data_IF_711033446046
#
_entry.id   IF_711033446046
#
_cell.length_a   1.000
_cell.length_b   1.000
_cell.length_c   1.000
_cell.angle_alpha   90.00
_cell.angle_beta   90.00
_cell.angle_gamma   90.00
#
_symmetry.space_group_name_H-M   'P 1'
#
loop_
_entity.id
_entity.type
_entity.pdbx_description
1 polymer ?
#
# COMPACT_ATOMS: atom_id res chain seq x y z
N UNK A 1 -33.37 9.81 -67.71
CA UNK A 1 -33.57 9.05 -65.93
C UNK A 1 -32.61 9.27 -65.35
N UNK A 2 -32.71 11.25 -64.57
CA UNK A 2 -31.84 11.59 -64.20
C UNK A 2 -32.35 11.26 -62.93
N UNK A 3 -31.73 10.34 -62.01
CA UNK A 3 -31.64 10.16 -60.45
C UNK A 3 -30.25 11.13 -59.82
N UNK A 4 -31.22 12.04 -59.34
CA UNK A 4 -30.87 13.12 -58.47
C UNK A 4 -29.95 13.00 -57.66
N UNK A 5 -28.79 13.52 -57.83
CA UNK A 5 -27.21 13.36 -57.43
C UNK A 5 -27.42 14.21 -56.12
N UNK A 6 -28.53 14.67 -55.53
CA UNK A 6 -28.63 15.38 -54.16
C UNK A 6 -29.18 14.34 -53.18
N UNK A 7 -29.84 13.25 -53.52
CA UNK A 7 -30.04 12.25 -52.02
C UNK A 7 -28.77 11.34 -51.74
N UNK A 8 -27.90 11.06 -52.82
CA UNK A 8 -26.38 10.47 -52.63
C UNK A 8 -25.34 10.99 -51.57
N UNK A 9 -25.17 12.70 -51.95
CA UNK A 9 -24.49 13.37 -51.13
C UNK A 9 -25.40 13.62 -49.72
N UNK A 10 -26.94 13.30 -49.79
CA UNK A 10 -27.26 13.76 -48.24
C UNK A 10 -26.97 12.49 -47.30
N UNK A 11 -26.84 11.05 -48.00
CA UNK A 11 -26.37 9.83 -47.17
C UNK A 11 -25.10 9.80 -46.95
N UNK A 12 -23.90 10.44 -48.30
CA UNK A 12 -22.51 10.43 -47.78
C UNK A 12 -22.52 11.67 -46.29
N UNK A 13 -23.31 12.49 -46.35
CA UNK A 13 -22.87 13.49 -45.28
C UNK A 13 -23.47 12.57 -43.67
N UNK A 14 -24.53 11.85 -43.99
CA UNK A 14 -25.25 11.08 -42.90
C UNK A 14 -24.21 10.28 -41.74
N UNK A 15 -23.29 9.28 -43.55
CA UNK A 15 -21.91 8.36 -43.00
C UNK A 15 -21.19 9.12 -42.23
N UNK A 16 -20.81 10.47 -42.55
CA UNK A 16 -19.32 10.58 -42.22
C UNK A 16 -19.74 11.44 -40.37
N UNK A 17 -20.78 11.28 -39.95
CA UNK A 17 -21.25 11.97 -38.81
C UNK A 17 -20.95 10.65 -37.61
N UNK A 18 -20.76 9.63 -38.09
CA UNK A 18 -20.33 8.82 -36.89
C UNK A 18 -19.17 8.69 -36.67
N UNK A 19 -18.44 9.81 -36.36
CA UNK A 19 -17.31 9.70 -35.03
C UNK A 19 -17.53 9.53 -34.16
N UNK A 20 -17.62 8.60 -33.55
CA UNK A 20 -17.40 8.13 -31.93
C UNK A 20 -16.83 8.99 -31.36
N UNK A 21 -17.36 10.44 -31.58
CA UNK A 21 -17.29 11.67 -29.91
C UNK A 21 -16.94 10.78 -28.70
N UNK A 22 -15.91 10.12 -28.55
CA UNK A 22 -15.20 9.37 -26.88
C UNK A 22 -16.09 10.71 -26.07
N UNK A 23 -16.82 10.52 -24.84
CA UNK A 23 -17.29 11.55 -24.04
C UNK A 23 -16.55 11.31 -22.90
N UNK A 24 -15.63 12.54 -22.64
CA UNK A 24 -14.87 12.26 -21.73
C UNK A 24 -15.78 12.08 -20.47
N UNK A 25 -15.06 10.97 -19.23
CA UNK A 25 -15.79 11.11 -18.16
C UNK A 25 -15.60 12.16 -17.40
N UNK A 26 -16.77 11.92 -16.50
CA UNK A 26 -16.44 12.90 -14.78
C UNK A 26 -16.11 12.19 -14.06
N UNK A 27 -15.71 12.15 -12.66
CA UNK A 27 -15.55 11.02 -11.92
C UNK A 27 -15.69 11.53 -10.46
N UNK A 28 -16.82 11.53 -10.11
CA UNK A 28 -18.16 11.50 -8.82
C UNK A 28 -17.78 10.58 -7.76
N UNK A 29 -18.23 11.05 -6.37
CA UNK A 29 -18.69 10.17 -5.28
C UNK A 29 -18.76 8.80 -5.55
N UNK A 30 -19.49 8.39 -6.34
CA UNK A 30 -20.08 7.01 -6.74
C UNK A 30 -18.63 6.14 -7.39
N UNK A 31 -17.76 6.64 -8.11
CA UNK A 31 -16.63 5.82 -8.47
C UNK A 31 -15.18 5.81 -6.99
N UNK A 32 -15.74 6.27 -5.72
CA UNK A 32 -14.76 6.32 -4.83
C UNK A 32 -15.24 4.91 -4.00
N UNK A 33 -14.84 4.31 -3.05
CA UNK A 33 -14.51 3.30 -2.27
C UNK A 33 -15.77 3.39 -1.23
N UNK A 34 -16.46 2.38 -0.76
CA UNK A 34 -17.55 2.86 -0.18
C UNK A 34 -17.40 1.36 1.15
N UNK A 35 -17.81 1.30 2.27
CA UNK A 35 -17.86 0.37 3.30
C UNK A 35 -18.06 -1.14 2.60
N UNK A 36 -17.28 -1.89 2.78
CA UNK A 36 -17.38 -3.56 2.49
C UNK A 36 -16.39 -3.76 1.06
N UNK A 37 -15.90 -2.70 0.35
CA UNK A 37 -15.32 -2.75 -1.18
C UNK A 37 -14.12 -3.24 -0.48
N UNK A 38 -13.36 -4.49 -1.35
CA UNK A 38 -12.21 -4.30 -1.14
C UNK A 38 -11.45 -4.17 -2.44
N UNK A 39 -10.37 -4.02 -2.26
CA UNK A 39 -9.50 -3.74 -3.47
C UNK A 39 -8.40 -4.17 -3.14
N UNK A 40 -7.71 -5.03 -4.78
CA UNK A 40 -6.07 -5.21 -4.75
C UNK A 40 -5.58 -4.79 -5.45
N UNK A 41 -4.45 -4.47 -4.63
CA UNK A 41 -3.11 -3.78 -5.64
C UNK A 41 -2.02 -4.21 -6.13
N UNK A 42 -1.54 -4.28 -6.80
CA UNK A 42 0.30 -4.17 -7.14
C UNK A 42 1.20 -3.20 -7.14
N UNK A 43 2.26 -3.15 -6.43
CA UNK A 43 3.37 -2.25 -6.66
C UNK A 43 3.88 -3.11 -7.88
N UNK A 44 4.71 -2.23 -8.90
CA UNK A 44 4.87 -2.78 -9.80
C UNK A 44 6.20 -2.06 -10.98
N UNK A 45 7.15 -2.85 -11.28
CA UNK A 45 8.45 -2.35 -11.64
C UNK A 45 7.67 -1.99 -13.50
N UNK A 46 8.03 -0.99 -13.69
CA UNK A 46 7.88 -0.75 -15.30
C UNK A 46 9.46 -0.90 -15.68
N UNK A 47 9.68 -1.70 -16.84
CA UNK A 47 11.15 -2.09 -17.48
C UNK A 47 11.33 -1.08 -18.25
N UNK A 48 10.57 -0.13 -18.93
CA UNK A 48 10.78 0.85 -19.57
C UNK A 48 10.51 2.17 -19.34
N UNK A 49 10.92 2.57 -18.24
CA UNK A 49 10.56 3.85 -17.68
C UNK A 49 9.87 4.64 -18.77
N UNK A 50 8.66 4.48 -19.30
CA UNK A 50 7.86 5.23 -20.07
C UNK A 50 7.01 6.71 -19.76
N UNK A 51 7.08 7.66 -20.60
CA UNK A 51 6.72 8.56 -20.43
C UNK A 51 5.46 8.95 -19.88
N UNK A 52 5.29 8.51 -18.36
CA UNK A 52 4.21 8.75 -17.42
C UNK A 52 3.74 10.29 -17.43
N UNK A 53 4.73 11.17 -17.80
CA UNK A 53 4.57 12.71 -17.70
C UNK A 53 3.73 12.99 -18.92
N UNK A 54 3.99 12.40 -20.15
CA UNK A 54 3.66 13.16 -21.07
C UNK A 54 1.56 12.71 -20.92
N UNK A 55 0.83 13.92 -21.46
CA UNK A 55 -0.82 13.47 -21.14
C UNK A 55 -1.53 14.48 -22.33
N UNK A 56 -2.73 14.51 -22.03
CA UNK A 56 -3.07 15.44 -22.88
C UNK A 56 -4.96 15.25 -23.40
N UNK A 57 -5.74 15.66 -24.58
CA UNK A 57 -6.78 14.90 -24.55
C UNK A 57 -6.64 13.71 -25.12
N UNK A 58 -7.63 12.58 -25.12
CA UNK A 58 -7.76 11.59 -25.92
C UNK A 58 -6.77 10.81 -25.70
N UNK A 59 -5.85 10.82 -25.21
CA UNK A 59 -4.59 10.52 -24.63
C UNK A 59 -4.26 8.63 -24.42
N UNK A 60 -2.95 7.97 -24.69
CA UNK A 60 -3.18 6.39 -24.57
C UNK A 60 -2.03 6.74 -24.06
N UNK A 61 -2.39 5.92 -22.97
CA UNK A 61 -1.43 5.42 -21.84
C UNK A 61 -1.36 3.83 -21.88
N UNK A 62 -0.28 3.48 -22.54
CA UNK A 62 -0.09 1.91 -22.31
C UNK A 62 1.39 1.34 -21.48
N UNK A 63 0.53 0.99 -19.87
CA UNK A 63 1.33 0.07 -18.99
C UNK A 63 0.89 -1.60 -19.15
N UNK A 64 0.75 -2.12 -19.80
CA UNK A 64 0.00 -3.30 -20.01
C UNK A 64 1.81 -4.45 -19.84
N UNK A 65 2.60 -3.42 -20.09
CA UNK A 65 4.17 -4.29 -19.67
C UNK A 65 4.60 -4.38 -18.00
N UNK A 66 3.45 -3.98 -17.00
CA UNK A 66 3.90 -3.44 -15.74
C UNK A 66 4.22 -5.25 -14.92
N UNK A 67 5.31 -5.09 -14.32
CA UNK A 67 5.57 -6.33 -13.35
C UNK A 67 4.87 -6.53 -12.20
N UNK A 68 4.35 -7.15 -11.68
CA UNK A 68 4.07 -6.89 -9.93
C UNK A 68 5.15 -7.64 -8.91
N UNK A 69 5.87 -6.99 -8.42
CA UNK A 69 7.08 -7.39 -7.57
C UNK A 69 5.78 -7.59 -5.72
N UNK A 70 4.83 -6.98 -6.03
CA UNK A 70 4.35 -7.22 -4.58
C UNK A 70 2.44 -7.07 -4.72
N UNK A 71 2.10 -7.52 -4.13
CA UNK A 71 1.00 -7.31 -4.02
C UNK A 71 0.02 -7.22 -2.60
N UNK A 72 -1.08 -5.77 -2.41
CA UNK A 72 -1.70 -5.58 -0.87
C UNK A 72 -3.04 -5.77 -1.62
N UNK A 73 -3.96 -6.19 -0.23
CA UNK A 73 -5.19 -6.25 -0.40
C UNK A 73 -5.89 -5.38 0.84
N UNK A 74 -6.67 -4.46 0.49
CA UNK A 74 -7.23 -3.63 1.54
C UNK A 74 -9.06 -3.53 1.10
N UNK A 75 -9.15 -3.49 3.02
CA UNK A 75 -10.64 -3.08 2.89
C UNK A 75 -11.08 -2.34 3.57
N UNK A 76 -12.10 -1.63 3.17
CA UNK A 76 -13.03 -0.34 3.69
C UNK A 76 -13.93 -0.71 4.22
N UNK A 77 -13.78 -0.20 5.50
CA UNK A 77 -15.26 -0.55 6.77
C UNK A 77 -15.39 0.72 7.11
N UNK A 78 -16.50 1.15 7.74
CA UNK A 78 -16.78 1.61 8.93
C UNK A 78 -16.28 2.43 9.58
N UNK A 79 -16.12 3.72 9.78
CA UNK A 79 -15.29 4.44 10.56
C UNK A 79 -16.03 3.81 12.40
N UNK A 80 -17.21 3.13 12.32
CA UNK A 80 -17.27 2.45 13.49
C UNK A 80 -16.67 1.10 13.59
N UNK A 81 -16.43 0.36 12.48
CA UNK A 81 -15.98 -0.62 12.52
C UNK A 81 -14.09 -0.68 12.79
N UNK A 82 -13.78 0.34 13.87
CA UNK A 82 -12.54 0.05 13.61
C UNK A 82 -12.18 -0.28 15.35
N UNK A 83 -11.28 -0.35 15.81
CA UNK A 83 -10.65 -0.67 17.42
C UNK A 83 -11.65 0.69 18.12
N UNK A 84 -11.95 0.18 19.20
CA UNK A 84 -13.15 1.37 19.92
C UNK A 84 -12.74 2.23 20.36
N UNK A 85 -11.12 2.35 20.49
CA UNK A 85 -10.45 3.81 21.44
C UNK A 85 -10.42 4.76 20.57
N UNK A 86 -10.36 4.44 19.15
CA UNK A 86 -10.53 5.62 17.56
C UNK A 86 -11.52 6.01 17.76
N UNK A 87 -13.01 5.22 17.82
CA UNK A 87 -13.83 5.91 17.63
C UNK A 87 -14.06 7.52 17.85
N UNK A 88 -14.04 7.49 18.93
CA UNK A 88 -14.15 9.14 19.57
C UNK A 88 -13.98 10.20 18.95
N UNK A 89 -12.61 9.86 18.18
CA UNK A 89 -11.57 11.33 17.74
C UNK A 89 -12.10 11.08 16.45
N UNK A 90 -13.17 9.80 15.78
CA UNK A 90 -13.53 10.14 13.82
C UNK A 90 -14.51 10.07 13.92
N UNK A 91 -15.81 9.49 14.61
CA UNK A 91 -17.21 9.39 14.57
C UNK A 91 -17.91 10.14 13.52
N UNK A 92 -17.29 11.70 14.09
CA UNK A 92 -18.26 12.77 13.23
C UNK A 92 -17.86 13.59 12.38
N UNK A 93 -16.54 13.07 11.55
CA UNK A 93 -15.71 13.60 10.69
C UNK A 93 -15.02 12.71 9.74
N UNK A 94 -15.66 11.77 9.82
CA UNK A 94 -15.11 10.38 9.15
C UNK A 94 -16.50 9.76 8.63
N UNK A 95 -16.60 8.74 7.84
CA UNK A 95 -17.63 7.82 7.44
C UNK A 95 -17.04 6.35 6.78
N UNK A 96 -15.76 6.48 5.92
CA UNK A 96 -14.97 5.36 5.74
C UNK A 96 -13.65 5.36 6.57
N UNK A 97 -13.15 3.86 7.01
CA UNK A 97 -11.89 4.13 7.25
C UNK A 97 -11.11 2.63 6.43
N UNK A 98 -9.76 2.52 6.00
CA UNK A 98 -9.24 1.53 6.23
C UNK A 98 -8.13 0.88 7.10
N UNK A 99 -7.86 -0.29 7.36
CA UNK A 99 -7.00 -0.69 8.09
C UNK A 99 -5.50 -0.68 7.59
N UNK A 100 -4.37 -0.22 8.00
CA UNK A 100 -2.87 -0.43 7.28
C UNK A 100 -2.23 -1.21 7.65
N UNK A 101 -1.28 -1.11 6.64
CA UNK A 101 -0.05 -1.76 7.22
C UNK A 101 1.21 -1.05 7.40
N UNK A 102 1.80 -1.34 8.49
CA UNK A 102 3.77 -0.23 9.00
C UNK A 102 4.16 -1.13 7.85
N UNK A 103 4.42 -0.17 6.47
CA UNK A 103 5.38 -1.28 5.79
C UNK A 103 6.91 -1.13 6.30
N UNK A 104 7.20 -0.32 7.48
CA UNK A 104 8.53 -0.82 8.21
C UNK A 104 8.26 -1.04 9.55
N UNK A 105 8.34 -2.03 10.12
CA UNK A 105 8.39 -2.29 11.76
C UNK A 105 9.90 -1.67 12.17
N UNK A 106 9.25 -0.78 12.91
CA UNK A 106 10.54 0.21 14.05
C UNK A 106 10.63 -0.37 14.78
N UNK A 107 11.83 -1.79 15.33
CA UNK A 107 11.78 -2.37 16.92
C UNK A 107 11.44 -1.47 17.79
N UNK A 108 12.32 -0.46 17.78
CA UNK A 108 12.09 0.61 19.27
C UNK A 108 10.99 1.56 19.45
N UNK A 109 9.64 1.61 18.18
CA UNK A 109 8.67 1.82 17.95
C UNK A 109 7.58 1.01 17.91
N UNK A 110 6.95 -0.16 18.58
CA UNK A 110 6.14 -0.94 18.28
C UNK A 110 4.87 0.05 17.93
N UNK A 111 4.52 -0.02 16.61
CA UNK A 111 3.28 0.65 16.44
C UNK A 111 2.73 -0.70 15.63
N UNK A 112 1.41 -0.66 16.32
CA UNK A 112 -0.01 -1.66 15.60
C UNK A 112 -1.21 -0.99 15.52
N UNK A 113 -1.81 -1.91 14.61
CA UNK A 113 -3.42 -1.28 14.10
C UNK A 113 -3.28 -0.03 13.76
N UNK A 114 -2.27 0.37 12.57
CA UNK A 114 -3.00 1.95 11.89
C UNK A 114 -3.72 1.68 11.07
N UNK A 115 -4.39 2.57 11.26
CA UNK A 115 -5.90 3.16 10.74
C UNK A 115 -5.85 4.44 9.88
N UNK A 116 -6.33 4.40 8.35
CA UNK A 116 -6.12 5.79 8.37
C UNK A 116 -8.11 6.03 7.83
N UNK A 117 -8.60 7.31 7.97
CA UNK A 117 -9.76 7.64 8.17
C UNK A 117 -9.88 8.55 7.10
N UNK A 118 -11.32 8.22 6.27
CA UNK A 118 -11.61 9.06 5.09
C UNK A 118 -12.80 9.28 5.56
N UNK A 119 -13.20 11.03 4.91
CA UNK A 119 -14.86 11.20 4.58
C UNK A 119 -14.98 11.32 3.24
N UNK A 120 -16.02 10.67 3.10
CA UNK A 120 -16.00 10.92 1.32
C UNK A 120 -17.84 11.55 1.48
N UNK A 121 -17.64 12.56 0.74
CA UNK A 121 -18.51 13.60 0.21
C UNK A 121 -19.26 13.13 -1.05
N UNK A 122 -20.58 14.53 -1.76
CA UNK A 122 -20.75 14.35 -2.77
C UNK A 122 -19.88 15.68 -2.89
N UNK A 123 -18.51 16.29 -2.46
CA UNK A 123 -18.11 17.40 -3.13
C UNK A 123 -16.74 16.77 -3.32
N UNK A 124 -16.29 15.80 -2.08
CA UNK A 124 -14.76 15.64 -2.02
C UNK A 124 -14.58 13.99 -1.12
N UNK A 125 -13.70 13.50 -1.84
CA UNK A 125 -13.07 12.49 -0.95
C UNK A 125 -12.03 12.89 -0.67
N UNK A 126 -11.27 13.08 0.76
CA UNK A 126 -10.35 13.46 1.72
C UNK A 126 -10.27 12.31 2.54
N UNK A 127 -8.73 12.36 3.56
CA UNK A 127 -8.02 11.60 4.04
C UNK A 127 -8.24 12.68 5.65
N UNK A 128 -9.23 12.21 6.48
CA UNK A 128 -9.02 13.02 7.94
C UNK A 128 -8.12 12.88 9.15
N UNK A 129 -7.61 12.02 9.03
CA UNK A 129 -6.26 11.42 9.74
C UNK A 129 -5.70 10.55 9.65
N UNK A 130 -4.87 9.55 10.51
CA UNK A 130 -4.75 8.33 10.93
C UNK A 130 -4.25 7.91 12.51
N UNK A 131 -5.09 6.97 12.74
CA UNK A 131 -4.84 6.64 14.17
C UNK A 131 -4.03 5.32 14.17
N UNK A 132 -2.74 5.37 14.93
CA UNK A 132 -2.31 3.60 15.54
C UNK A 132 -2.15 3.48 16.87
N UNK A 133 -1.61 2.59 17.44
CA UNK A 133 -1.17 1.98 18.74
C UNK A 133 0.18 2.50 19.14
N UNK A 134 0.91 3.19 20.18
CA UNK A 134 2.01 2.90 20.17
C UNK A 134 2.21 2.97 21.68
N UNK A 135 3.55 1.83 21.46
CA UNK A 135 3.21 1.10 23.14
C UNK A 135 1.98 0.71 24.04
N UNK A 136 1.25 0.73 23.34
CA UNK A 136 -0.01 0.00 23.44
C UNK A 136 -1.68 1.33 23.87
N UNK A 137 -1.04 2.37 23.92
CA UNK A 137 -1.69 4.19 23.66
C UNK A 137 -2.04 4.16 22.14
N UNK A 138 -3.88 4.69 22.34
CA UNK A 138 -4.14 4.72 20.76
C UNK A 138 -3.39 6.72 20.82
N UNK A 139 -2.89 6.89 19.77
CA UNK A 139 -2.58 7.77 19.13
C UNK A 139 -3.17 8.19 17.94
N UNK A 140 -4.07 9.22 17.77
CA UNK A 140 -4.78 10.04 17.17
C UNK A 140 -4.46 11.17 16.37
N UNK A 141 -4.23 10.85 15.38
CA UNK A 141 -3.55 12.14 14.21
C UNK A 141 -4.47 12.33 13.20
N UNK A 142 -5.24 13.48 13.96
CA UNK A 142 -6.80 13.70 13.55
C UNK A 142 -6.54 15.33 12.80
N UNK A 143 -6.19 15.47 11.32
CA UNK A 143 -6.00 16.46 10.76
C UNK A 143 -7.51 17.80 10.83
N UNK A 144 -7.07 18.92 10.97
CA UNK A 144 -7.60 19.77 11.48
C UNK A 144 -8.85 20.33 10.19
N UNK A 145 -8.37 20.02 9.07
CA UNK A 145 -9.26 20.29 7.69
C UNK A 145 -8.58 18.81 7.46
N UNK A 146 -9.49 18.05 6.73
CA UNK A 146 -9.23 16.90 5.80
C UNK A 146 -8.33 17.09 5.07
N UNK A 147 -7.51 16.43 4.30
CA UNK A 147 -6.58 16.44 3.18
C UNK A 147 -7.31 15.86 2.13
N UNK A 148 -7.80 16.72 1.42
CA UNK A 148 -8.69 16.60 0.27
C UNK A 148 -7.75 16.07 -0.89
N UNK A 149 -8.19 14.51 -1.33
CA UNK A 149 -7.80 13.73 -2.58
C UNK A 149 -8.20 14.37 -3.44
N UNK A 150 -9.50 14.09 -3.73
CA UNK A 150 -10.10 14.56 -4.59
C UNK A 150 -11.72 15.22 -4.80
N UNK A 151 -11.96 16.34 -5.84
CA UNK A 151 -13.02 17.21 -5.43
C UNK A 151 -13.60 17.02 -6.02
N UNK A 152 -15.24 16.69 -6.20
CA UNK A 152 -16.32 16.62 -7.31
C UNK A 152 -17.41 17.38 -7.58
N UNK A 153 -18.05 17.50 -8.44
CA UNK A 153 -17.53 16.67 -9.62
C UNK A 153 -16.41 16.52 -10.39
N UNK A 154 -15.26 15.79 -10.66
CA UNK A 154 -13.78 15.91 -11.19
C UNK A 154 -14.20 15.74 -12.63
N UNK A 155 -13.40 16.68 -13.58
CA UNK A 155 -13.46 17.01 -14.67
C UNK A 155 -12.04 17.29 -15.46
N UNK A 156 -12.04 17.25 -16.47
CA UNK A 156 -11.04 17.92 -17.28
C UNK A 156 -10.76 18.75 -17.10
N UNK A 157 -9.24 19.56 -17.23
CA UNK A 157 -9.24 20.78 -16.94
C UNK A 157 -9.49 21.86 -15.43
N UNK A 158 -10.05 20.57 -14.37
CA UNK A 158 -9.79 21.12 -13.42
C UNK A 158 -8.90 21.30 -12.43
N UNK A 159 -8.71 22.13 -11.34
CA UNK A 159 -7.78 22.43 -10.51
C UNK A 159 -7.90 22.64 -8.97
N UNK A 160 -7.26 22.05 -8.31
CA UNK A 160 -7.82 22.29 -6.43
C UNK A 160 -6.78 22.14 -6.14
N UNK A 161 -6.83 23.04 -4.71
CA UNK A 161 -5.89 23.13 -3.40
C UNK A 161 -6.52 22.12 -2.48
N UNK A 162 -5.45 21.81 -1.76
CA UNK A 162 -6.09 21.06 -0.45
C UNK A 162 -4.76 22.04 0.56
N UNK A 163 -5.13 22.04 1.80
CA UNK A 163 -3.77 22.17 3.40
C UNK A 163 -4.50 21.46 4.23
N UNK A 164 -3.98 20.26 4.88
CA UNK A 164 -3.95 19.96 5.91
C UNK A 164 -3.11 19.97 6.87
N UNK A 165 -3.40 20.10 8.50
CA UNK A 165 -2.42 19.93 9.14
C UNK A 165 -2.95 18.91 10.64
N UNK A 166 -2.22 18.70 11.27
CA UNK A 166 -2.16 18.42 13.01
C UNK A 166 -1.17 18.47 13.83
N UNK A 167 -1.25 18.51 15.01
CA UNK A 167 -0.04 18.42 16.31
C UNK A 167 -0.94 17.35 17.36
N UNK A 168 -0.07 16.26 17.74
CA UNK A 168 -0.09 15.59 18.84
C UNK A 168 0.97 15.57 19.63
N UNK A 169 0.76 16.39 20.78
CA UNK A 169 1.56 16.08 22.42
C UNK A 169 1.08 15.48 23.24
N UNK A 170 2.19 15.05 23.83
CA UNK A 170 2.20 14.25 25.42
C UNK A 170 3.00 14.95 26.25
N UNK A 171 2.72 15.35 26.90
CA UNK A 171 3.83 16.27 27.85
C UNK A 171 4.68 15.20 28.84
N UNK A 172 5.77 15.78 28.64
CA UNK A 172 7.25 14.98 29.00
C UNK A 172 7.44 13.21 27.75
N UNK A 173 6.86 13.62 27.25
CA UNK A 173 7.46 12.53 26.21
C UNK A 173 7.66 12.79 24.33
N UNK A 174 6.82 13.77 24.05
CA UNK A 174 6.67 14.38 23.05
C UNK A 174 5.96 14.72 22.01
N UNK A 175 5.79 14.68 20.77
CA UNK A 175 5.15 15.70 19.83
C UNK A 175 5.07 15.45 18.56
N UNK A 176 4.32 15.34 17.59
CA UNK A 176 4.35 14.43 16.18
C UNK A 176 3.11 15.04 15.84
N UNK A 177 3.57 16.02 14.92
CA UNK A 177 3.23 17.42 13.61
C UNK A 177 3.46 17.07 12.66
N UNK A 178 2.20 17.08 11.25
CA UNK A 178 2.60 17.00 10.22
C UNK A 178 1.85 18.12 9.43
N UNK A 179 2.12 18.88 8.69
CA UNK A 179 1.93 19.78 7.74
C UNK A 179 1.47 19.34 6.20
N UNK A 180 0.25 19.27 5.11
CA UNK A 180 0.56 18.81 4.14
C UNK A 180 0.16 19.80 3.02
N UNK A 181 0.79 20.43 1.91
CA UNK A 181 -0.01 21.21 1.28
C UNK A 181 -0.22 19.97 -0.17
N UNK A 182 -1.71 20.36 -1.08
CA UNK A 182 -1.61 19.82 -2.46
C UNK A 182 -1.99 20.70 -3.50
N UNK A 183 -1.35 20.24 -4.65
CA UNK A 183 -1.68 21.26 -5.72
C UNK A 183 -2.34 20.36 -6.67
N UNK A 184 -3.94 19.99 -7.16
CA UNK A 184 -4.31 19.56 -8.16
C UNK A 184 -4.80 19.44 -9.30
N UNK A 185 -4.35 19.04 -10.35
CA UNK A 185 -4.91 19.40 -11.70
C UNK A 185 -4.93 17.89 -12.40
N UNK A 186 -6.42 18.41 -13.40
CA UNK A 186 -6.69 17.17 -14.04
C UNK A 186 -6.42 17.35 -15.52
N UNK A 187 -5.20 16.80 -15.69
CA UNK A 187 -4.22 17.21 -16.60
C UNK A 187 -4.46 16.49 -18.09
N UNK A 188 -5.34 15.42 -17.92
CA UNK A 188 -5.75 14.82 -19.67
C UNK A 188 -6.63 13.97 -19.26
N UNK A 189 -7.17 13.45 -20.29
CA UNK A 189 -8.65 11.99 -20.46
C UNK A 189 -7.90 11.23 -21.76
N UNK A 190 -8.64 10.02 -21.86
CA UNK A 190 -8.15 8.75 -22.60
C UNK A 190 -8.04 7.80 -21.82
N UNK A 191 -7.37 6.86 -22.92
CA UNK A 191 -7.50 5.23 -22.64
C UNK A 191 -6.37 4.91 -21.80
N UNK A 192 -6.17 3.84 -20.39
CA UNK A 192 -5.22 3.60 -19.65
C UNK A 192 -5.31 2.17 -20.19
N UNK A 193 -4.45 1.41 -20.25
CA UNK A 193 -4.48 0.10 -20.65
C UNK A 193 -2.98 -0.24 -19.62
N UNK A 194 -3.40 -1.42 -18.32
CA UNK A 194 -2.64 -1.99 -17.42
C UNK A 194 -2.78 -3.41 -17.86
N UNK A 195 -2.00 -4.11 -16.70
CA UNK A 195 -2.50 -5.70 -16.64
C UNK A 195 -3.41 -5.96 -16.55
N UNK A 196 -4.03 -5.26 -15.48
CA UNK A 196 -5.66 -5.47 -15.28
C UNK A 196 -6.87 -5.17 -16.77
N UNK A 197 -6.12 -4.25 -17.37
CA UNK A 197 -7.31 -4.17 -18.71
C UNK A 197 -7.05 -3.05 -18.84
N UNK A 198 -8.37 -2.10 -20.08
CA UNK A 198 -8.08 -1.19 -20.65
C UNK A 198 -9.51 -0.36 -20.49
N UNK A 199 -9.32 0.95 -19.73
CA UNK A 199 -10.76 1.92 -19.32
C UNK A 199 -10.39 3.16 -19.63
N UNK A 200 -11.27 3.37 -19.97
CA UNK A 200 -11.12 5.19 -20.13
C UNK A 200 -10.82 5.90 -19.02
N UNK A 201 -10.36 6.78 -18.51
CA UNK A 201 -9.67 7.54 -17.74
C UNK A 201 -9.70 8.83 -17.33
N UNK A 202 -9.93 9.45 -16.49
CA UNK A 202 -9.21 11.07 -16.03
C UNK A 202 -7.75 10.60 -15.63
N UNK A 203 -6.75 11.64 -16.09
CA UNK A 203 -5.56 11.68 -14.71
C UNK A 203 -5.69 12.87 -14.22
N UNK A 204 -5.16 12.79 -12.78
CA UNK A 204 -5.12 13.80 -11.96
C UNK A 204 -3.80 13.63 -11.50
N UNK A 205 -2.76 15.33 -11.99
CA UNK A 205 -1.37 15.68 -11.35
C UNK A 205 -1.68 16.13 -10.01
N UNK A 206 -0.85 15.76 -8.78
CA UNK A 206 -0.76 16.31 -7.75
C UNK A 206 0.31 16.47 -7.31
N UNK A 207 0.46 17.78 -7.16
CA UNK A 207 1.84 18.32 -6.40
C UNK A 207 1.79 18.55 -4.99
N UNK A 208 2.80 17.76 -4.29
CA UNK A 208 2.60 17.69 -2.72
C UNK A 208 3.98 17.75 -1.99
N UNK A 209 3.14 19.05 -1.27
CA UNK A 209 4.41 19.15 0.00
C UNK A 209 3.92 18.72 1.08
N UNK A 210 4.99 18.03 1.72
CA UNK A 210 4.43 17.44 3.29
C UNK A 210 5.81 17.85 4.20
N UNK A 211 5.51 18.48 5.32
CA UNK A 211 6.49 18.72 6.66
C UNK A 211 6.10 17.77 7.62
N UNK A 212 7.03 17.05 8.44
CA UNK A 212 6.57 16.17 9.07
C UNK A 212 7.83 16.29 10.49
N UNK A 213 7.23 16.74 11.75
CA UNK A 213 7.80 16.81 12.58
C UNK A 213 7.60 16.26 13.77
N UNK A 214 8.79 15.36 14.56
CA UNK A 214 9.09 14.34 15.46
C UNK A 214 10.08 15.06 16.43
N UNK A 215 9.23 15.31 17.95
CA UNK A 215 10.18 15.70 18.80
C UNK A 215 9.90 14.31 20.12
N UNK A 216 11.29 14.21 20.30
CA UNK A 216 11.27 13.53 21.61
C UNK A 216 11.78 14.11 22.65
N UNK A 217 10.87 14.13 24.31
CA UNK A 217 11.16 14.78 25.15
C UNK A 217 12.44 14.15 25.42
N UNK A 218 12.57 13.07 25.98
CA UNK A 218 14.09 11.96 26.10
C UNK A 218 14.95 12.76 25.76
N UNK A 219 15.04 12.77 24.64
CA UNK A 219 16.09 13.20 24.03
C UNK A 219 16.92 14.30 23.92
N UNK A 220 15.70 15.24 23.87
CA UNK A 220 16.12 16.76 23.92
C UNK A 220 15.94 17.53 22.20
N UNK A 221 15.41 16.45 21.27
CA UNK A 221 15.80 15.98 20.04
C UNK A 221 14.23 16.28 19.07
N UNK A 222 14.29 17.51 18.35
CA UNK A 222 13.19 17.25 17.15
C UNK A 222 14.27 17.07 15.92
N UNK A 223 12.94 16.27 15.30
CA UNK A 223 13.82 16.06 13.59
C UNK A 223 12.74 16.46 12.62
N UNK A 224 13.08 17.60 11.66
CA UNK A 224 11.66 18.29 10.79
C UNK A 224 12.55 17.71 9.90
N UNK A 225 11.27 16.75 8.76
CA UNK A 225 11.45 16.38 7.39
C UNK A 225 10.37 17.02 6.47
N UNK A 226 11.25 17.52 5.53
CA UNK A 226 10.52 18.18 4.48
C UNK A 226 10.74 17.41 3.43
N UNK A 227 9.68 17.05 2.12
CA UNK A 227 9.29 15.93 1.20
C UNK A 227 8.50 16.82 0.40
N UNK A 228 8.73 16.70 -0.97
CA UNK A 228 8.09 17.54 -1.81
C UNK A 228 8.12 15.92 -3.06
N UNK A 229 6.90 15.55 -3.35
CA UNK A 229 6.59 14.92 -4.68
C UNK A 229 5.35 15.12 -5.26
N UNK A 230 5.62 14.25 -6.75
CA UNK A 230 4.56 14.26 -7.79
C UNK A 230 3.62 12.93 -7.48
N UNK A 231 1.89 13.26 -7.33
CA UNK A 231 1.77 12.05 -7.84
C UNK A 231 0.38 11.82 -9.00
N UNK A 232 0.58 10.92 -9.99
CA UNK A 232 -0.18 10.92 -10.60
C UNK A 232 -1.16 9.50 -10.73
N UNK A 233 -2.42 10.06 -10.84
CA UNK A 233 -3.20 9.17 -10.26
C UNK A 233 -4.72 9.27 -11.79
N UNK A 234 -4.21 7.88 -12.41
CA UNK A 234 -5.71 7.39 -13.28
C UNK A 234 -6.76 6.98 -13.08
N UNK A 235 -7.72 7.50 -12.61
CA UNK A 235 -9.09 7.15 -12.12
C UNK A 235 -10.09 6.97 -13.16
N UNK A 236 -10.48 5.84 -12.84
CA UNK A 236 -11.77 5.42 -14.02
C UNK A 236 -13.24 5.25 -13.21
N UNK A 237 -14.20 4.78 -14.02
CA UNK A 237 -15.51 4.86 -13.59
C UNK A 237 -15.89 4.05 -12.84
N UNK A 238 -15.86 3.80 -11.62
CA UNK A 238 -16.62 2.34 -10.69
C UNK A 238 -15.25 2.03 -10.07
N UNK A 239 -14.81 1.97 -9.94
CA UNK A 239 -12.89 1.81 -9.68
C UNK A 239 -12.54 1.82 -8.18
N UNK A 240 -13.23 2.80 -7.36
CA UNK A 240 -12.79 2.64 -5.79
C UNK A 240 -11.50 3.61 -5.78
N UNK A 241 -10.61 3.10 -6.45
CA UNK A 241 -9.14 3.71 -6.21
C UNK A 241 -8.68 4.00 -7.60
N UNK A 242 -7.65 5.13 -7.77
CA UNK A 242 -6.87 4.76 -9.14
C UNK A 242 -6.70 3.67 -9.57
N UNK A 243 -6.65 3.53 -10.95
CA UNK A 243 -6.38 2.01 -11.72
C UNK A 243 -4.63 2.08 -11.88
N UNK A 244 -4.37 3.08 -11.69
CA UNK A 244 -2.69 3.53 -11.61
C UNK A 244 -2.23 4.50 -11.10
N UNK A 245 -1.59 4.12 -10.00
CA UNK A 245 -1.09 5.88 -9.15
C UNK A 245 0.25 5.52 -9.58
N UNK A 246 1.50 6.89 -9.85
CA UNK A 246 3.07 6.45 -9.91
C UNK A 246 2.91 8.00 -8.84
N UNK A 247 3.79 7.46 -7.98
CA UNK A 247 4.55 8.70 -7.32
C UNK A 247 5.95 8.90 -7.63
N UNK A 248 6.51 9.89 -7.77
CA UNK A 248 7.45 10.43 -8.31
C UNK A 248 8.07 11.50 -7.28
N UNK A 249 9.29 11.32 -6.64
CA UNK A 249 9.93 11.39 -5.39
C UNK A 249 11.23 12.03 -6.22
N UNK A 250 12.86 12.82 -5.52
CA UNK A 250 13.73 12.79 -5.65
C UNK A 250 14.65 11.35 -5.25
N UNK A 251 13.41 10.63 -4.47
CA UNK A 251 14.27 9.24 -3.92
C UNK A 251 13.45 7.94 -4.70
N UNK A 252 13.37 8.22 -5.86
CA UNK A 252 12.83 7.98 -6.98
C UNK A 252 11.36 7.80 -7.18
N UNK A 253 10.63 6.67 -8.04
CA UNK A 253 9.30 6.47 -8.60
C UNK A 253 9.06 5.02 -7.92
N UNK A 254 8.05 5.06 -7.67
CA UNK A 254 6.97 3.75 -7.25
C UNK A 254 5.69 4.00 -8.06
N UNK A 255 5.14 3.03 -8.56
CA UNK A 255 4.08 2.55 -9.44
C UNK A 255 3.23 1.80 -8.88
N UNK A 256 2.04 2.03 -8.67
CA UNK A 256 1.27 0.99 -7.85
C UNK A 256 -0.50 1.01 -8.63
N UNK A 257 -1.11 -0.35 -8.92
CA UNK A 257 -1.95 -0.80 -10.01
C UNK A 257 -2.56 -1.40 -9.71
N UNK A 258 -4.05 -1.46 -9.56
CA UNK A 258 -4.89 -2.06 -9.25
C UNK A 258 -4.64 -3.34 -10.38
N UNK A 259 -4.77 -4.77 -9.18
CA UNK A 259 -4.88 -6.00 -10.07
C UNK A 259 -5.57 -6.72 -9.84
N UNK A 260 -5.81 -7.90 -10.28
CA UNK A 260 -6.47 -9.90 -9.56
C UNK A 260 -5.42 -10.17 -8.76
N UNK A 261 -6.34 -10.52 -7.26
CA UNK A 261 -5.48 -11.51 -6.25
C UNK A 261 -4.98 -12.59 -7.18
N UNK A 262 -3.56 -12.55 -7.31
CA UNK A 262 -2.59 -13.60 -7.89
C UNK A 262 -2.78 -14.51 -6.88
N UNK A 263 -3.06 -15.47 -7.15
CA UNK A 263 -2.85 -17.26 -6.15
C UNK A 263 -1.58 -17.26 -7.09
N UNK A 264 -0.78 -17.92 -6.50
CA UNK A 264 0.59 -18.11 -6.56
C UNK A 264 0.25 -19.10 -6.87
N UNK A 265 0.62 -19.90 -7.61
CA UNK A 265 0.38 -21.36 -7.94
C UNK A 265 1.08 -22.07 -7.27
N UNK A 266 2.32 -22.06 -6.92
CA UNK A 266 3.71 -22.16 -6.07
C UNK A 266 3.39 -21.95 -4.38
N UNK A 267 2.56 -21.30 -4.26
CA UNK A 267 1.65 -21.76 -3.37
C UNK A 267 -0.15 -21.92 -2.81
N UNK A 268 -0.11 -23.29 -3.40
CA UNK A 268 -1.30 -23.96 -2.63
C UNK A 268 -1.57 -23.52 -1.51
N UNK A 269 -1.79 -22.51 -0.73
CA UNK A 269 -2.21 -22.05 0.12
C UNK A 269 -3.62 -22.56 0.48
N UNK A 270 -3.79 -23.92 0.74
CA UNK A 270 -4.57 -24.79 1.00
C UNK A 270 -4.93 -24.03 2.37
N UNK A 271 -5.88 -22.77 2.41
CA UNK A 271 -6.07 -22.50 4.06
C UNK A 271 -6.20 -23.33 4.95
N UNK A 272 -6.38 -24.67 4.97
CA UNK A 272 -6.15 -25.51 6.27
C UNK A 272 -5.09 -26.27 6.71
N UNK A 273 -3.75 -25.85 6.67
CA UNK A 273 -2.76 -26.56 6.77
C UNK A 273 -1.05 -25.77 6.96
N UNK A 274 -1.70 -24.36 7.87
CA UNK A 274 -0.49 -24.14 8.35
C UNK A 274 0.19 -25.33 9.26
N UNK A 275 1.53 -26.08 8.77
CA UNK A 275 2.20 -27.39 9.66
C UNK A 275 2.60 -26.44 11.25
N UNK A 276 3.79 -25.60 10.27
CA UNK A 276 4.30 -24.37 11.60
C UNK A 276 3.93 -22.97 11.36
N UNK A 277 3.15 -22.59 13.08
CA UNK A 277 2.67 -21.69 13.44
C UNK A 277 3.34 -21.13 14.67
N UNK A 278 3.17 -19.33 14.63
CA UNK A 278 3.77 -18.92 16.15
C UNK A 278 5.44 -18.96 16.38
N UNK A 279 6.10 -18.89 15.65
CA UNK A 279 7.61 -18.90 15.09
C UNK A 279 8.47 -18.37 15.87
N UNK A 280 8.71 -18.12 17.25
CA UNK A 280 9.41 -17.33 17.48
C UNK A 280 11.44 -17.72 17.78
N UNK A 281 12.01 -16.60 17.76
CA UNK A 281 13.50 -16.73 17.85
C UNK A 281 13.92 -15.68 18.85
N UNK A 282 14.07 -16.36 20.19
CA UNK A 282 14.63 -15.30 21.19
C UNK A 282 16.35 -16.01 21.55
N UNK A 283 17.04 -15.14 22.66
CA UNK A 283 17.04 -13.95 22.23
C UNK A 283 17.77 -13.03 20.95
N UNK A 284 16.76 -11.92 20.34
CA UNK A 284 17.36 -11.52 19.16
C UNK A 284 18.07 -9.80 19.66
N UNK A 285 18.95 -9.22 19.88
CA UNK A 285 20.75 -9.44 19.08
C UNK A 285 20.59 -11.06 20.49
N UNK A 286 21.81 -11.91 20.16
CA UNK A 286 22.29 -12.90 20.68
C UNK A 286 23.28 -12.92 20.98
N UNK A 287 24.03 -13.45 22.35
CA UNK A 287 25.47 -13.37 22.23
C UNK A 287 26.25 -14.63 22.19
N UNK A 288 25.33 -15.94 21.81
CA UNK A 288 25.69 -16.80 21.06
C UNK A 288 24.52 -17.93 20.90
N UNK A 289 23.55 -17.84 22.01
CA UNK A 289 22.72 -18.95 21.60
C UNK A 289 21.57 -18.80 21.35
N UNK A 290 20.50 -19.39 20.95
CA UNK A 290 19.28 -18.50 20.53
C UNK A 290 18.43 -19.89 20.87
N UNK A 291 17.37 -19.29 21.47
CA UNK A 291 16.10 -20.30 21.51
C UNK A 291 14.93 -20.57 20.05
N UNK A 292 14.53 -20.98 19.46
CA UNK A 292 13.75 -21.31 18.77
C UNK A 292 12.08 -22.14 19.20
N UNK A 293 11.25 -21.22 19.51
CA UNK A 293 9.90 -21.83 19.74
C UNK A 293 9.34 -21.99 18.39
N UNK A 294 8.22 -23.05 18.34
CA UNK A 294 7.38 -22.69 16.98
C UNK A 294 6.23 -23.87 17.40
N UNK A 295 5.37 -23.64 17.42
CA UNK A 295 3.82 -24.92 17.20
C UNK A 295 3.81 -25.76 15.86
N UNK A 296 3.81 -26.64 16.26
CA UNK A 296 3.36 -27.68 14.76
C UNK A 296 1.92 -28.39 15.11
N UNK A 297 1.55 -27.93 13.88
CA UNK A 297 -0.24 -28.30 13.81
C UNK A 297 -0.73 -29.38 13.08
N UNK A 298 0.15 -30.08 12.95
CA UNK A 298 0.41 -31.73 12.14
C UNK A 298 1.70 -31.91 12.23
N UNK A 299 2.30 -33.75 12.35
CA UNK A 299 3.31 -34.54 12.01
C UNK A 299 3.90 -33.95 10.85
N UNK A 300 4.75 -33.68 11.12
CA UNK A 300 5.41 -33.46 9.86
C UNK A 300 7.31 -33.15 9.80
N UNK A 301 8.10 -33.64 9.09
CA UNK A 301 9.43 -33.75 8.78
C UNK A 301 9.60 -31.47 8.86
N UNK A 302 10.34 -30.90 10.02
CA UNK A 302 10.98 -30.09 10.31
C UNK A 302 12.33 -29.78 9.66
N UNK A 303 12.75 -28.89 8.61
CA UNK A 303 14.28 -28.94 8.62
C UNK A 303 14.59 -27.15 9.10
N UNK A 304 15.87 -27.27 9.45
CA UNK A 304 16.12 -26.18 9.90
C UNK A 304 17.25 -25.75 9.29
N UNK A 305 17.67 -24.71 8.45
CA UNK A 305 18.95 -24.08 8.18
C UNK A 305 19.67 -22.54 8.49
N UNK A 306 20.50 -22.32 8.63
CA UNK A 306 21.09 -21.04 8.66
C UNK A 306 22.09 -20.46 7.79
N UNK A 307 21.42 -18.71 7.43
CA UNK A 307 22.11 -18.38 6.28
C UNK A 307 22.69 -17.12 6.28
N UNK A 308 24.14 -16.64 6.24
CA UNK A 308 24.49 -15.52 5.95
C UNK A 308 23.97 -14.60 5.33
N UNK A 309 24.25 -13.21 5.19
CA UNK A 309 24.06 -11.88 5.10
C UNK A 309 23.62 -12.07 3.40
N UNK A 310 24.82 -12.71 2.88
CA UNK A 310 25.11 -13.33 1.50
C UNK A 310 24.18 -14.53 0.92
N UNK A 311 22.93 -14.68 1.70
CA UNK A 311 22.57 -16.27 1.23
C UNK A 311 23.38 -17.39 1.26
N UNK A 312 24.51 -17.49 1.77
CA UNK A 312 25.28 -18.50 1.51
C UNK A 312 24.98 -19.36 2.91
N UNK A 313 24.66 -20.97 2.80
CA UNK A 313 24.42 -21.28 4.04
C UNK A 313 25.98 -21.75 4.89
N UNK A 314 25.43 -21.63 5.87
CA UNK A 314 26.69 -21.87 6.81
C UNK A 314 26.32 -22.97 8.17
N UNK A 315 25.18 -23.68 7.84
CA UNK A 315 25.15 -25.00 8.93
C UNK A 315 24.67 -25.51 7.96
N UNK A 316 24.84 -27.29 8.36
CA UNK A 316 24.40 -28.30 8.14
C UNK A 316 22.45 -28.51 8.40
N UNK A 317 22.23 -29.11 7.23
CA UNK A 317 20.74 -29.41 8.07
C UNK A 317 20.45 -30.20 8.85
N UNK A 318 19.69 -29.61 9.92
CA UNK A 318 18.69 -29.90 10.94
C UNK A 318 17.90 -30.24 10.94
N UNK A 319 17.42 -31.67 10.57
CA UNK A 319 15.86 -31.97 10.44
C UNK A 319 15.61 -33.02 11.57
N UNK A 320 14.13 -33.36 11.77
CA UNK A 320 13.62 -33.96 12.54
C UNK A 320 12.09 -34.32 12.43
N UNK A 321 11.55 -35.41 12.84
CA UNK A 321 10.45 -35.55 12.23
C UNK A 321 9.80 -35.29 13.96
N UNK A 322 8.37 -34.47 13.91
CA UNK A 322 8.16 -34.02 15.39
C UNK A 322 6.62 -34.60 14.98
N UNK A 323 5.90 -35.04 16.04
CA UNK A 323 4.45 -34.86 16.37
C UNK A 323 3.73 -33.61 16.74
N UNK A 324 2.54 -33.18 16.51
CA UNK A 324 1.72 -31.94 17.00
C UNK A 324 2.43 -31.38 18.09
N UNK A 325 2.22 -30.05 18.15
CA UNK A 325 2.51 -29.46 19.39
C UNK A 325 3.65 -28.68 19.34
N UNK A 326 3.57 -27.93 20.86
CA UNK A 326 4.99 -26.70 20.97
C UNK A 326 6.36 -27.17 20.69
N UNK A 327 6.92 -26.88 19.90
CA UNK A 327 8.48 -27.18 19.90
C UNK A 327 9.34 -26.26 20.28
N UNK A 328 10.66 -26.69 20.98
CA UNK A 328 11.35 -26.02 21.68
C UNK A 328 12.94 -26.11 21.21
N UNK A 329 13.59 -25.36 20.51
CA UNK A 329 15.24 -26.05 19.72
C UNK A 329 15.53 -24.70 20.30
N UNK A 330 17.18 -25.23 21.07
CA UNK A 330 17.65 -24.44 20.86
C UNK A 330 19.33 -24.69 20.11
N UNK A 331 19.56 -23.52 19.55
CA UNK A 331 20.58 -23.57 19.06
C UNK A 331 22.18 -22.47 19.08
N UNK A 332 23.17 -23.07 19.51
CA UNK A 332 24.61 -22.51 20.10
C UNK A 332 25.07 -22.09 18.59
N UNK A 333 25.26 -20.99 18.31
CA UNK A 333 26.07 -20.27 16.81
C UNK A 333 27.33 -20.02 16.79
N UNK A 334 27.97 -19.88 18.06
CA UNK A 334 29.18 -19.57 18.73
C UNK A 334 29.81 -21.00 18.54
N UNK A 335 29.34 -22.11 18.74
CA UNK A 335 29.38 -23.73 18.79
C UNK A 335 29.45 -24.09 17.21
N UNK A 336 28.41 -23.78 16.15
CA UNK A 336 28.93 -23.73 15.19
C UNK A 336 29.88 -22.47 14.13
N UNK A 337 30.61 -22.42 15.20
CA UNK A 337 31.96 -21.25 14.65
C UNK A 337 31.28 -20.09 13.48
N UNK A 338 30.06 -19.22 13.78
CA UNK A 338 29.72 -18.30 13.29
C UNK A 338 30.30 -17.20 14.00
N UNK A 339 30.82 -16.09 13.39
CA UNK A 339 30.91 -15.01 13.77
C UNK A 339 30.05 -13.72 13.94
N UNK A 340 30.07 -12.73 14.65
CA UNK A 340 29.33 -11.87 14.73
C UNK A 340 28.44 -11.19 13.05
N UNK A 341 27.43 -10.97 13.71
CA UNK A 341 26.80 -10.79 12.01
C UNK A 341 25.40 -11.16 12.07
N UNK A 342 24.58 -10.64 11.20
CA UNK A 342 23.50 -10.85 10.59
C UNK A 342 23.20 -12.25 9.91
N UNK A 343 22.34 -13.21 10.45
CA UNK A 343 22.09 -14.39 10.05
C UNK A 343 20.45 -14.51 9.25
N UNK A 344 20.01 -15.45 8.91
CA UNK A 344 18.57 -15.66 8.45
C UNK A 344 18.43 -17.24 8.92
N UNK A 345 17.91 -17.29 9.99
CA UNK A 345 17.37 -18.93 10.17
C UNK A 345 16.25 -18.99 8.85
N UNK A 346 15.86 -20.15 8.63
CA UNK A 346 15.39 -20.77 7.74
C UNK A 346 14.31 -22.00 8.07
N UNK A 347 12.88 -22.30 8.49
CA UNK A 347 12.29 -23.17 9.16
C UNK A 347 11.94 -23.92 7.75
N UNK A 348 12.12 -25.20 7.19
CA UNK A 348 11.13 -25.86 6.60
C UNK A 348 10.62 -27.24 6.52
N UNK A 349 9.00 -26.92 6.09
CA UNK A 349 8.41 -28.17 6.40
C UNK A 349 7.51 -28.12 5.49
N UNK A 350 7.43 -29.60 4.50
CA UNK A 350 6.40 -29.89 2.91
C UNK A 350 6.75 -28.47 2.26
N UNK A 351 5.36 -28.20 2.47
CA UNK A 351 5.43 -26.46 1.36
C UNK A 351 5.48 -25.22 2.16
N UNK A 352 5.99 -25.36 3.76
CA UNK A 352 5.67 -24.14 4.21
C UNK A 352 7.46 -23.74 4.27
N UNK A 353 7.67 -22.26 4.45
CA UNK A 353 8.65 -21.68 4.45
C UNK A 353 8.51 -20.70 5.47
N UNK A 354 9.04 -20.61 6.26
CA UNK A 354 9.68 -19.37 7.44
C UNK A 354 10.85 -18.97 7.94
N UNK A 355 10.94 -17.73 7.69
CA UNK A 355 12.48 -17.53 7.70
C UNK A 355 12.21 -15.74 8.89
N UNK A 356 12.90 -16.46 9.89
CA UNK A 356 13.42 -14.91 10.63
C UNK A 356 15.03 -14.78 10.66
N UNK A 357 15.49 -13.68 11.23
CA UNK A 357 16.46 -12.76 11.32
C UNK A 357 17.10 -13.22 12.82
N UNK A 358 18.43 -13.37 12.68
CA UNK A 358 19.28 -13.21 13.93
C UNK A 358 20.31 -12.20 13.52
N UNK A 359 20.26 -11.60 14.69
CA UNK A 359 21.90 -11.17 15.19
C UNK A 359 22.79 -11.16 16.37
N UNK A 360 23.74 -11.61 15.46
CA UNK A 360 25.14 -12.24 16.74
C UNK A 360 25.86 -10.99 17.11
N UNK A 361 26.28 -10.88 18.59
CA UNK A 361 27.12 -10.53 18.58
C UNK A 361 28.33 -11.02 19.26
#
# INVERSE_FOLDING_TARGET
MIISNKKVVLYAVLFFCIFQLKAQISINKSDMPSVNDIVCTSTGLNPDFIYFQETGEDYIWDFSQLVSISQQVDTFVSQLNVPLYYIPFFMFNSNLAKNGDIGIPIPEFPITNPTTFYNSTDNYFGITGNAAMIYGFPIPLKFDSPDILYQFPMNYEDIGNSFAEYGFGVDNYGYIGKEISRSNTVDGWGTLTTPYGTFDVLRLKCEVAEFDTIYIDSLGMGLPFYREYTEYSWLGKEQMIPLLKITSSFAGTIVTYIDSVRINPSAIYNQTDFIIDNVEVFPVPSFGIVNITFELLSRSDVEIAIYNSNGVKVTDDISFDHMPGTINFKIDLKQLGLSNGIYLLKLISDNQQITKKIILY
#
